data_IF_954905205131
#
_entry.id   IF_954905205131
#
_cell.length_a   1.000
_cell.length_b   1.000
_cell.length_c   1.000
_cell.angle_alpha   90.00
_cell.angle_beta   90.00
_cell.angle_gamma   90.00
#
_symmetry.space_group_name_H-M   'P 1'
#
loop_
_entity.id
_entity.type
_entity.pdbx_description
1 polymer ?
#
# COMPACT_ATOMS: atom_id res chain seq x y z
N UNK A 1 -1.21 -4.02 3.86
CA UNK A 1 -0.56 -3.46 2.87
C UNK A 1 -0.87 -2.13 3.00
N UNK A 2 -1.78 -1.64 3.44
CA UNK A 2 -1.78 -0.01 3.54
C UNK A 2 -1.11 0.49 4.79
N UNK A 3 -0.10 0.02 5.74
CA UNK A 3 0.84 0.28 6.23
C UNK A 3 2.43 0.29 5.79
N UNK A 4 2.68 -0.55 5.10
CA UNK A 4 3.17 -0.79 3.83
C UNK A 4 3.48 0.59 2.95
N UNK A 5 2.09 0.67 2.05
CA UNK A 5 2.35 1.38 1.35
C UNK A 5 2.66 3.14 2.11
N UNK A 6 1.95 3.28 3.32
CA UNK A 6 2.72 4.37 3.54
C UNK A 6 3.76 4.97 4.25
N UNK A 7 4.40 3.99 4.57
CA UNK A 7 6.36 3.66 4.93
C UNK A 7 6.75 4.01 3.12
N UNK A 8 6.36 3.48 2.49
CA UNK A 8 7.08 3.72 1.13
C UNK A 8 6.69 4.99 0.63
N UNK A 9 5.69 5.68 0.70
CA UNK A 9 5.16 7.20 0.45
C UNK A 9 6.16 7.93 0.93
N UNK A 10 5.66 7.59 2.31
CA UNK A 10 6.70 8.67 3.27
C UNK A 10 8.36 8.34 2.95
N UNK A 11 9.10 7.35 2.81
CA UNK A 11 10.35 7.35 1.86
C UNK A 11 10.49 8.09 0.86
N UNK A 12 9.68 7.72 -0.35
CA UNK A 12 9.49 8.65 -1.15
C UNK A 12 9.55 9.79 -1.32
N UNK A 13 8.97 10.44 -0.52
CA UNK A 13 9.04 11.72 -0.48
C UNK A 13 10.41 12.47 0.28
N UNK A 14 10.51 11.57 1.51
CA UNK A 14 12.13 12.63 2.18
C UNK A 14 13.21 11.98 1.13
N UNK A 15 13.66 11.41 0.26
CA UNK A 15 14.00 11.19 -0.68
C UNK A 15 14.22 11.28 -1.64
N UNK A 16 13.16 12.08 -2.21
CA UNK A 16 12.88 13.11 -3.39
C UNK A 16 13.13 11.73 -4.55
N UNK A 17 12.84 10.37 -4.74
CA UNK A 17 12.92 9.54 -5.75
C UNK A 17 11.64 9.33 -6.10
N UNK A 18 11.45 9.88 -6.85
CA UNK A 18 10.08 10.16 -8.02
C UNK A 18 9.44 8.89 -8.03
N UNK A 19 10.31 7.54 -8.49
CA UNK A 19 9.72 6.19 -8.89
C UNK A 19 9.18 5.63 -7.42
N UNK A 20 9.74 6.21 -6.12
CA UNK A 20 9.26 5.30 -4.96
C UNK A 20 8.20 6.14 -4.18
N UNK A 21 7.86 7.28 -4.79
CA UNK A 21 6.54 7.66 -4.13
C UNK A 21 5.79 7.37 -4.85
N UNK A 22 5.88 7.52 -6.90
CA UNK A 22 4.77 6.94 -7.84
C UNK A 22 4.20 5.10 -7.51
N UNK A 23 5.39 4.47 -6.44
CA UNK A 23 5.05 2.96 -6.34
C UNK A 23 3.96 3.09 -5.06
N UNK A 24 4.73 3.74 -3.92
CA UNK A 24 4.43 3.82 -2.43
C UNK A 24 2.75 4.59 -2.80
N UNK A 25 2.18 6.06 -3.85
CA UNK A 25 1.10 6.12 -3.96
C UNK A 25 0.38 4.75 -4.72
N UNK A 26 0.16 4.27 -5.55
CA UNK A 26 0.01 3.14 -5.54
C UNK A 26 -0.70 2.14 -4.83
N UNK A 27 0.48 1.60 -4.24
CA UNK A 27 -0.01 0.78 -3.18
C UNK A 27 -0.49 0.71 -2.27
N UNK A 28 -0.85 2.59 -1.83
CA UNK A 28 -1.88 3.08 -0.98
C UNK A 28 -3.18 2.71 -1.54
N UNK A 29 -3.24 3.53 -2.77
CA UNK A 29 -4.71 3.85 -3.36
C UNK A 29 -5.19 2.25 -3.45
N UNK A 30 -4.59 1.15 -3.93
CA UNK A 30 -4.67 -0.25 -4.13
C UNK A 30 -5.32 -1.00 -2.44
N UNK A 31 -3.98 -0.64 -1.42
CA UNK A 31 -4.43 -0.79 -0.59
C UNK A 31 -5.58 -0.64 0.28
N UNK A 32 -6.08 1.10 0.02
CA UNK A 32 -7.55 1.48 0.49
C UNK A 32 -8.64 0.96 -0.50
N UNK A 33 -9.00 0.56 -1.64
CA UNK A 33 -9.71 0.27 -2.47
C UNK A 33 -9.99 -1.24 -1.90
N UNK A 34 -8.81 -2.19 -1.88
CA UNK A 34 -8.96 -3.38 -1.03
C UNK A 34 -9.42 -3.35 -0.23
N UNK A 35 -9.26 -2.40 1.24
CA UNK A 35 -9.61 -2.40 2.13
C UNK A 35 -11.47 -1.98 2.50
N UNK A 36 -11.60 -1.15 2.04
CA UNK A 36 -12.94 -0.41 2.06
C UNK A 36 -14.11 -0.43 0.77
N UNK A 37 -13.59 -1.70 -0.32
CA UNK A 37 -14.48 -2.47 -1.03
C UNK A 37 -14.17 -3.81 -0.64
N UNK A 38 -15.19 -4.45 0.11
CA UNK A 38 -15.00 -5.72 0.81
C UNK A 38 -14.79 -6.96 -0.55
N UNK A 39 -13.63 -6.90 -1.20
CA UNK A 39 -13.09 -7.63 -2.13
C UNK A 39 -11.84 -8.34 -1.11
N UNK A 40 -11.80 -8.26 -0.04
CA UNK A 40 -10.49 -9.21 0.87
C UNK A 40 -11.40 -10.36 1.26
N UNK A 41 -10.87 -11.42 0.45
CA UNK A 41 -10.96 -12.45 0.63
C UNK A 41 -9.97 -13.30 1.91
N UNK A 42 -10.53 -12.83 3.09
CA UNK A 42 -9.17 -13.96 4.08
C UNK A 42 -8.80 -14.95 4.26
N UNK A 43 -8.18 -15.38 3.65
CA UNK A 43 -7.20 -16.42 3.42
C UNK A 43 -6.67 -16.40 4.52
N UNK A 44 -7.30 -16.63 5.45
CA UNK A 44 -6.41 -17.25 6.97
C UNK A 44 -6.12 -18.75 6.72
N UNK A 45 -4.85 -18.84 6.14
CA UNK A 45 -4.08 -20.34 6.21
C UNK A 45 -3.64 -20.31 7.41
N UNK A 46 -5.06 -21.21 7.76
CA UNK A 46 -4.44 -22.18 9.43
C UNK A 46 -4.35 -23.70 9.03
N UNK A 47 -2.55 -23.62 8.87
CA UNK A 47 -1.79 -24.38 9.02
C UNK A 47 -1.20 -24.89 9.81
#
# INVERSE_FOLDING_TARGET
MIVLGLILLIVGLVASISILTTIGLILLVVGLILNFVPIGGSRRRVF
#
